data_IF_672513413587
#
_entry.id   IF_672513413587
#
_cell.length_a   1.000
_cell.length_b   1.000
_cell.length_c   1.000
_cell.angle_alpha   90.00
_cell.angle_beta   90.00
_cell.angle_gamma   90.00
#
_symmetry.space_group_name_H-M   'P 1'
#
loop_
_entity.id
_entity.type
_entity.pdbx_description
1 polymer ?
#
# COMPACT_ATOMS: atom_id res chain seq x y z
N UNK A 1 -25.50 2.69 19.85
CA UNK A 1 -26.17 1.67 19.07
C UNK A 1 -25.21 2.41 17.67
N UNK A 2 -23.89 1.27 17.32
CA UNK A 2 -23.41 1.35 16.50
C UNK A 2 -24.02 0.98 15.31
N UNK A 3 -24.82 2.34 14.53
CA UNK A 3 -25.28 1.44 13.74
C UNK A 3 -24.65 0.93 11.93
N UNK A 4 -25.06 0.16 11.67
CA UNK A 4 -24.38 -0.77 10.82
C UNK A 4 -23.70 0.16 9.56
N UNK A 5 -22.71 -0.35 9.25
CA UNK A 5 -21.95 0.57 7.74
C UNK A 5 -22.84 0.39 6.65
N UNK A 6 -22.85 1.47 5.62
CA UNK A 6 -23.58 1.04 4.20
C UNK A 6 -22.92 -0.05 3.48
N UNK A 7 -23.29 -1.42 2.99
CA UNK A 7 -22.83 -1.68 1.94
C UNK A 7 -21.96 -1.14 0.93
N UNK A 8 -20.90 -1.82 -0.07
CA UNK A 8 -20.77 -1.39 -1.46
C UNK A 8 -22.23 -1.78 -2.21
N UNK A 9 -22.36 -0.87 -3.61
CA UNK A 9 -23.50 -1.41 -4.71
C UNK A 9 -22.99 -2.42 -5.37
N UNK A 10 -22.87 -3.37 -4.90
CA UNK A 10 -23.08 -4.54 -4.84
C UNK A 10 -24.24 -5.53 -4.44
N UNK A 11 -24.84 -6.47 -5.11
CA UNK A 11 -25.74 -7.59 -4.58
C UNK A 11 -24.89 -8.64 -4.05
N UNK A 12 -25.71 -8.97 -2.24
CA UNK A 12 -25.00 -10.30 -1.68
C UNK A 12 -25.11 -11.32 -2.78
N UNK A 13 -25.75 -11.91 -3.76
CA UNK A 13 -25.86 -12.79 -4.40
C UNK A 13 -24.99 -12.72 -5.52
N UNK A 14 -24.25 -11.18 -5.56
CA UNK A 14 -23.14 -11.36 -6.86
C UNK A 14 -21.63 -11.72 -6.14
N UNK A 15 -21.54 -11.37 -4.45
CA UNK A 15 -20.56 -11.88 -4.07
C UNK A 15 -20.80 -13.32 -3.30
N UNK A 16 -21.65 -13.78 -3.23
CA UNK A 16 -22.13 -15.39 -2.47
C UNK A 16 -20.82 -16.03 -3.33
N UNK A 17 -21.10 -16.13 -4.83
CA UNK A 17 -19.61 -16.79 -5.83
C UNK A 17 -18.23 -17.15 -4.98
N UNK A 18 -18.07 -15.72 -4.42
CA UNK A 18 -16.96 -15.31 -3.85
C UNK A 18 -16.49 -15.74 -2.88
N UNK A 19 -17.75 -15.80 -1.66
CA UNK A 19 -17.40 -16.12 -0.55
C UNK A 19 -17.54 -17.93 -0.50
N UNK A 20 -17.54 -18.58 -1.50
CA UNK A 20 -17.97 -20.01 -0.95
C UNK A 20 -16.84 -21.00 -0.23
N UNK A 21 -16.93 -21.64 0.75
CA UNK A 21 -16.02 -22.55 1.26
C UNK A 21 -15.38 -22.86 0.65
N UNK A 22 -15.45 -23.51 -0.53
CA UNK A 22 -14.62 -25.15 -1.12
C UNK A 22 -13.82 -24.06 -2.30
N UNK A 23 -12.30 -23.95 -2.43
CA UNK A 23 -11.74 -22.89 -3.66
C UNK A 23 -12.18 -23.52 -4.97
N UNK A 24 -12.56 -24.79 -5.04
CA UNK A 24 -13.22 -25.43 -6.15
C UNK A 24 -14.80 -24.84 -7.00
N UNK A 25 -15.42 -23.90 -5.67
CA UNK A 25 -16.99 -24.19 -5.89
C UNK A 25 -16.70 -22.20 -6.05
N UNK A 26 -15.73 -21.51 -5.75
CA UNK A 26 -15.32 -20.30 -5.31
C UNK A 26 -15.19 -19.56 -6.86
N UNK A 27 -15.82 -18.39 -7.07
CA UNK A 27 -15.35 -17.44 -8.34
C UNK A 27 -14.71 -16.22 -8.38
N UNK A 28 -14.45 -15.96 -9.30
CA UNK A 28 -13.77 -14.74 -9.16
C UNK A 28 -14.97 -13.30 -8.94
N UNK A 29 -14.45 -12.16 -8.71
CA UNK A 29 -15.22 -10.73 -8.26
C UNK A 29 -16.19 -11.06 -9.63
N UNK A 30 -17.36 -10.12 -9.49
CA UNK A 30 -18.00 -9.56 -10.69
C UNK A 30 -17.67 -8.40 -11.08
N UNK A 31 -17.56 -8.33 -12.40
CA UNK A 31 -17.50 -7.52 -13.19
C UNK A 31 -16.89 -5.42 -12.89
N UNK A 32 -18.61 -5.42 -12.09
CA UNK A 32 -19.37 -4.33 -11.40
C UNK A 32 -18.36 -4.12 -10.57
N UNK A 33 -17.31 -4.90 -9.70
CA UNK A 33 -16.75 -4.40 -8.53
C UNK A 33 -15.34 -4.17 -8.66
N UNK A 34 -14.55 -3.73 -10.43
CA UNK A 34 -13.92 -3.28 -11.26
C UNK A 34 -14.15 -2.10 -11.84
N UNK A 35 -15.70 -2.38 -12.36
CA UNK A 35 -15.84 -1.14 -13.55
C UNK A 35 -16.88 -0.06 -12.87
N UNK A 36 -17.71 -0.42 -11.87
CA UNK A 36 -18.72 0.69 -11.31
C UNK A 36 -17.63 2.04 -10.58
N UNK A 37 -18.20 3.05 -11.04
CA UNK A 37 -17.64 4.40 -10.20
C UNK A 37 -18.00 4.33 -9.06
N UNK A 38 -19.43 4.01 -9.04
CA UNK A 38 -20.01 4.19 -7.28
C UNK A 38 -19.50 2.99 -6.56
N UNK A 39 -19.24 1.69 -6.93
CA UNK A 39 -18.25 0.50 -6.13
C UNK A 39 -17.08 1.61 -6.04
N UNK A 40 -15.77 2.68 -6.94
CA UNK A 40 -14.68 2.84 -6.36
C UNK A 40 -15.07 3.83 -5.28
N UNK A 41 -16.43 4.78 -5.76
CA UNK A 41 -16.22 5.97 -4.61
C UNK A 41 -17.15 5.34 -3.31
N UNK A 42 -16.89 3.99 -2.96
CA UNK A 42 -17.28 3.45 -2.05
C UNK A 42 -16.41 3.07 -1.43
N UNK A 43 -15.39 2.36 -2.45
CA UNK A 43 -14.02 2.07 -1.65
C UNK A 43 -13.25 3.18 -1.23
N UNK A 44 -13.11 4.25 -1.75
CA UNK A 44 -12.45 5.22 -1.35
C UNK A 44 -12.54 5.29 0.03
N UNK A 45 -13.85 5.42 0.32
CA UNK A 45 -14.24 5.86 1.76
C UNK A 45 -14.30 5.19 3.02
N UNK A 46 -14.71 3.55 2.43
CA UNK A 46 -14.51 2.46 3.34
C UNK A 46 -13.98 1.49 3.50
N UNK A 47 -12.76 1.43 2.31
CA UNK A 47 -11.67 0.70 2.16
C UNK A 47 -10.23 1.18 2.52
N UNK A 48 -10.54 3.00 1.82
CA UNK A 48 -8.96 3.57 1.78
C UNK A 48 -8.80 4.26 2.55
N UNK A 49 -9.90 5.01 2.92
CA UNK A 49 -9.97 6.17 4.41
C UNK A 49 -10.52 5.61 5.38
N UNK A 50 -11.09 4.36 5.52
CA UNK A 50 -11.18 3.16 6.81
C UNK A 50 -10.04 2.18 7.18
N UNK A 51 -8.51 2.27 6.42
CA UNK A 51 -7.48 1.61 6.58
C UNK A 51 -6.36 2.24 7.28
N UNK A 52 -5.21 1.72 7.28
CA UNK A 52 -4.04 2.36 7.35
C UNK A 52 -3.76 2.10 6.22
N UNK A 53 -3.11 3.57 5.36
CA UNK A 53 -3.27 3.88 3.74
C UNK A 53 -1.31 4.16 3.52
N UNK A 54 -0.63 3.68 3.51
CA UNK A 54 1.12 4.17 3.22
C UNK A 54 0.56 4.93 1.97
N UNK A 55 1.27 6.40 2.62
CA UNK A 55 1.76 7.86 2.14
C UNK A 55 3.36 8.37 1.24
N UNK A 56 3.90 7.27 1.97
CA UNK A 56 5.75 7.48 1.43
C UNK A 56 6.28 7.15 2.92
N UNK A 57 7.76 7.75 2.29
CA UNK A 57 8.74 7.06 3.34
C UNK A 57 8.76 8.83 4.21
N UNK A 58 9.33 7.82 5.70
CA UNK A 58 9.54 9.04 7.10
C UNK A 58 10.45 10.17 6.53
N UNK A 59 11.64 9.83 5.42
CA UNK A 59 12.17 10.48 4.83
C UNK A 59 11.65 11.54 3.81
N UNK A 60 10.67 11.62 3.22
CA UNK A 60 9.65 12.40 2.67
C UNK A 60 9.27 13.80 3.54
N UNK A 61 9.22 13.42 4.60
CA UNK A 61 9.06 14.85 5.29
C UNK A 61 10.30 14.44 6.50
N UNK A 62 11.50 13.92 6.72
CA UNK A 62 12.48 13.78 7.59
C UNK A 62 13.02 15.12 8.28
N UNK A 63 12.98 16.54 8.31
CA UNK A 63 13.21 17.51 8.92
C UNK A 63 12.64 18.04 9.29
N UNK A 64 12.63 18.92 10.74
CA UNK A 64 11.65 19.90 11.23
C UNK A 64 11.23 21.25 10.13
N UNK A 65 10.28 20.71 10.75
CA UNK A 65 9.20 22.28 9.58
C UNK A 65 8.80 21.63 8.17
N UNK A 66 9.39 20.13 7.87
CA UNK A 66 8.57 19.54 6.60
C UNK A 66 7.47 19.68 6.44
N UNK A 67 6.38 20.03 5.49
CA UNK A 67 5.52 19.47 5.43
C UNK A 67 5.12 19.36 3.60
N UNK A 68 4.03 18.23 3.84
CA UNK A 68 4.05 17.60 2.96
C UNK A 68 1.76 17.45 2.96
N UNK A 69 1.70 17.51 1.32
CA UNK A 69 0.10 17.24 1.40
C UNK A 69 0.01 16.08 0.55
N UNK A 70 -0.76 15.05 1.00
CA UNK A 70 -0.89 13.60 0.32
C UNK A 70 -2.75 12.93 0.14
N UNK A 71 -2.95 12.28 -0.69
CA UNK A 71 -4.19 11.56 -0.70
C UNK A 71 -4.67 10.52 0.08
N UNK A 72 -5.66 10.42 0.74
CA UNK A 72 -5.80 8.82 1.26
C UNK A 72 -7.33 8.95 0.65
N UNK A 73 -7.70 8.29 -0.02
CA UNK A 73 -9.30 8.04 -0.91
C UNK A 73 -9.43 9.17 -1.25
N UNK A 74 -10.61 9.77 -0.83
CA UNK A 74 -11.00 11.75 -1.41
C UNK A 74 -10.35 12.20 -0.13
N UNK A 75 -10.11 12.52 0.50
CA UNK A 75 -9.68 13.00 1.45
C UNK A 75 -8.10 13.77 0.98
N UNK A 76 -7.44 14.85 1.30
CA UNK A 76 -6.32 15.61 1.08
C UNK A 76 -5.82 15.41 2.87
N UNK A 77 -4.69 15.19 2.83
CA UNK A 77 -3.97 15.02 3.95
C UNK A 77 -2.66 15.93 4.12
N UNK A 78 -2.88 16.46 5.55
CA UNK A 78 -1.30 17.62 5.61
C UNK A 78 -0.60 16.47 6.44
N UNK A 79 0.49 16.30 6.34
CA UNK A 79 2.04 16.06 6.50
C UNK A 79 2.89 16.76 7.30
N UNK A 80 2.94 17.05 8.99
CA UNK A 80 4.38 17.59 9.40
C UNK A 80 5.12 17.25 10.53
N UNK A 81 6.18 17.61 10.37
CA UNK A 81 7.51 17.06 11.07
C UNK A 81 7.94 18.63 12.09
N UNK A 82 7.33 18.44 13.34
CA UNK A 82 7.17 19.48 14.11
C UNK A 82 9.13 19.78 14.44
N UNK A 83 9.01 20.64 15.85
CA UNK A 83 10.57 21.26 15.88
C UNK A 83 11.25 20.04 16.76
N UNK A 84 10.61 19.00 17.64
CA UNK A 84 11.16 17.72 18.03
C UNK A 84 11.13 16.62 17.40
N UNK A 85 10.86 16.19 16.36
CA UNK A 85 11.23 15.29 15.39
C UNK A 85 9.88 14.77 15.25
N UNK A 86 8.91 14.90 15.99
CA UNK A 86 7.42 13.95 15.73
C UNK A 86 6.70 14.53 14.56
N UNK A 87 6.37 13.33 13.42
CA UNK A 87 5.53 12.95 12.75
C UNK A 87 3.84 13.68 13.13
N UNK A 88 3.28 14.69 12.26
CA UNK A 88 1.58 14.43 12.55
C UNK A 88 0.97 14.40 11.49
N UNK A 89 -0.22 14.33 11.65
CA UNK A 89 -0.80 14.18 9.74
C UNK A 89 -2.31 15.12 10.87
N UNK A 90 -2.71 15.85 9.73
CA UNK A 90 -4.39 16.79 10.12
C UNK A 90 -4.82 16.50 8.67
N UNK A 91 -6.24 16.50 8.59
CA UNK A 91 -7.33 16.94 7.34
C UNK A 91 -6.50 18.10 6.47
N UNK A 92 -6.44 18.45 5.66
CA UNK A 92 -5.75 19.67 4.51
C UNK A 92 -6.78 20.16 4.14
N UNK A 93 -7.73 20.67 5.45
CA UNK A 93 -8.47 21.83 5.07
C UNK A 93 -8.33 23.36 6.48
N UNK A 94 -8.19 24.10 6.20
CA UNK A 94 -7.70 25.43 6.75
C UNK A 94 -9.18 25.62 7.86
N UNK A 95 -9.25 25.63 9.58
CA UNK A 95 -10.43 25.58 10.24
C UNK A 95 -11.64 26.50 9.75
N UNK A 96 -10.86 27.38 9.16
CA UNK A 96 -11.73 29.14 8.79
C UNK A 96 -12.85 28.52 8.09
N UNK A 97 -12.53 28.21 6.58
CA UNK A 97 -13.61 28.33 5.34
C UNK A 97 -13.06 27.21 4.61
N UNK A 98 -12.07 26.30 5.10
CA UNK A 98 -11.93 25.02 4.25
C UNK A 98 -10.66 24.87 3.26
N UNK A 99 -10.19 26.33 2.99
CA UNK A 99 -8.83 25.93 2.28
C UNK A 99 -8.10 25.41 2.41
N UNK A 100 -7.81 24.76 1.39
CA UNK A 100 -6.60 23.43 1.29
C UNK A 100 -5.19 24.42 1.95
N UNK A 101 -4.12 23.79 3.00
CA UNK A 101 -3.30 24.78 3.55
C UNK A 101 -2.48 24.46 2.58
N UNK A 102 -2.14 23.12 2.08
CA UNK A 102 -0.99 23.20 0.78
C UNK A 102 -1.48 21.98 -0.11
N UNK A 103 -1.33 22.46 -1.33
CA UNK A 103 -2.15 21.79 -2.71
C UNK A 103 -1.56 20.19 -2.75
N UNK A 104 -2.33 19.30 -2.63
CA UNK A 104 -1.86 17.95 -2.64
C UNK A 104 -1.12 17.45 -3.88
N UNK A 105 -0.19 16.67 -3.40
CA UNK A 105 1.10 16.44 -3.83
C UNK A 105 2.13 17.47 -3.87
N UNK A 106 2.19 18.37 -3.25
CA UNK A 106 3.25 19.37 -2.91
C UNK A 106 3.93 19.48 -1.31
N UNK A 107 4.93 19.91 -1.54
CA UNK A 107 6.01 19.92 -0.05
C UNK A 107 6.29 21.41 0.18
N UNK A 108 6.56 21.76 1.08
CA UNK A 108 7.31 22.94 1.38
C UNK A 108 8.44 22.53 2.65
N UNK A 109 9.27 23.39 3.41
CA UNK A 109 10.00 23.95 4.87
C UNK A 109 9.77 24.90 5.11
N UNK A 110 8.53 24.90 6.49
CA UNK A 110 8.24 26.05 6.99
C UNK A 110 8.20 26.22 8.77
N UNK A 111 8.59 27.02 9.38
CA UNK A 111 8.20 26.93 10.94
C UNK A 111 6.70 26.85 11.38
N UNK A 112 6.23 27.45 10.41
CA UNK A 112 4.40 26.63 10.52
C UNK A 112 3.70 26.69 9.63
N UNK A 113 2.31 26.49 9.53
CA UNK A 113 0.86 26.04 8.41
C UNK A 113 0.42 27.61 8.17
N UNK A 114 0.66 27.96 7.17
CA UNK A 114 0.17 29.34 7.20
C UNK A 114 -1.16 29.13 5.45
N UNK A 115 -2.59 29.18 6.37
CA UNK A 115 -3.32 29.52 5.20
C UNK A 115 -3.49 30.05 4.58
N UNK A 116 -3.08 30.12 2.92
CA UNK A 116 -3.08 31.00 1.87
C UNK A 116 -4.25 31.89 1.83
N UNK A 117 -5.61 31.53 1.53
CA UNK A 117 -6.65 32.32 1.73
C UNK A 117 -6.93 33.94 2.88
N UNK A 118 -6.44 33.75 3.97
CA UNK A 118 -6.59 34.66 5.12
C UNK A 118 -5.58 34.62 6.49
N UNK A 119 -4.46 33.69 6.22
CA UNK A 119 -3.47 34.10 6.74
C UNK A 119 -3.51 33.56 8.01
N UNK A 120 -4.49 32.35 8.92
CA UNK A 120 -4.70 31.65 9.57
C UNK A 120 -3.32 30.81 9.76
N UNK A 121 -2.78 30.41 10.87
CA UNK A 121 -1.49 30.37 10.84
C UNK A 121 -1.48 29.70 12.14
N UNK A 122 -1.13 27.61 11.96
CA UNK A 122 -1.12 26.87 13.34
C UNK A 122 0.31 26.73 13.01
N UNK A 123 0.95 26.13 14.20
CA UNK A 123 2.13 25.54 14.76
C UNK A 123 1.77 23.99 14.00
N UNK A 124 2.76 23.45 13.72
CA UNK A 124 3.43 22.14 13.10
C UNK A 124 2.72 20.69 13.84
N UNK A 125 1.96 21.23 15.50
CA UNK A 125 1.41 20.01 16.15
C UNK A 125 -0.42 20.92 15.84
N UNK A 126 -0.59 21.35 14.71
CA UNK A 126 -2.08 21.78 14.50
C UNK A 126 -2.52 22.65 15.58
N UNK A 127 -1.82 23.17 16.55
CA UNK A 127 -2.32 24.07 17.21
C UNK A 127 -2.56 25.72 16.42
N UNK A 128 -3.75 26.08 16.80
CA UNK A 128 -4.17 27.51 15.74
C UNK A 128 -3.20 28.50 16.85
N UNK A 129 -2.16 28.89 16.07
CA UNK A 129 -1.10 30.05 16.55
C UNK A 129 -1.94 31.50 16.81
N UNK A 130 -2.42 32.05 15.17
CA UNK A 130 -3.41 32.83 15.05
C UNK A 130 -4.06 33.11 14.19
N UNK A 131 -5.19 33.64 14.05
CA UNK A 131 -5.94 34.41 13.22
C UNK A 131 -6.33 35.66 12.91
N UNK A 132 -6.07 35.87 11.94
CA UNK A 132 -5.70 37.48 11.53
C UNK A 132 -7.25 38.29 11.45
N UNK A 133 -6.68 39.15 12.48
CA UNK A 133 -7.68 40.71 12.69
C UNK A 133 -9.27 39.64 13.88
N UNK A 134 -8.61 38.92 14.14
CA UNK A 134 -9.61 37.74 15.46
C UNK A 134 -9.32 38.35 16.86
N UNK A 135 -8.31 38.89 17.10
CA UNK A 135 -7.71 39.59 18.16
C UNK A 135 -8.80 40.04 18.63
N UNK A 136 -9.31 40.47 19.72
CA UNK A 136 -10.14 40.91 20.52
C UNK A 136 -11.50 40.75 20.15
N UNK A 137 -11.92 39.24 19.10
CA UNK A 137 -13.25 39.72 18.99
C UNK A 137 -13.92 38.55 20.21
N UNK A 138 -14.97 38.96 20.36
CA UNK A 138 -16.15 38.34 21.47
C UNK A 138 -15.84 36.94 20.73
N UNK A 139 -16.34 35.93 21.59
CA UNK A 139 -17.21 34.62 21.41
C UNK A 139 -15.44 33.54 20.52
N UNK A 140 -14.87 34.14 20.51
CA UNK A 140 -13.08 33.67 19.88
C UNK A 140 -12.31 33.45 20.77
N UNK A 141 -11.84 31.96 20.58
CA UNK A 141 -10.59 31.66 20.95
C UNK A 141 -10.00 30.47 20.62
N UNK A 142 -8.52 30.45 20.41
CA UNK A 142 -7.62 30.12 19.28
C UNK A 142 -7.66 28.72 19.75
N UNK A 143 -7.83 27.96 20.65
CA UNK A 143 -8.11 26.40 21.23
C UNK A 143 -8.67 25.60 20.84
N UNK A 144 -10.30 26.39 20.13
CA UNK A 144 -11.28 26.01 20.10
C UNK A 144 -11.44 25.28 18.19
N UNK A 145 -9.66 25.89 17.55
CA UNK A 145 -9.65 25.86 16.34
C UNK A 145 -8.51 25.46 15.94
N UNK A 146 -8.16 24.57 16.63
CA UNK A 146 -6.71 23.68 16.23
C UNK A 146 -7.41 22.61 14.60
N UNK A 147 -6.07 22.04 14.12
CA UNK A 147 -6.15 21.74 12.54
C UNK A 147 -6.78 20.29 13.54
N UNK A 148 -7.65 19.61 12.43
CA UNK A 148 -8.51 18.26 13.04
C UNK A 148 -7.55 16.98 13.08
N UNK A 149 -6.64 16.33 13.46
CA UNK A 149 -5.66 15.38 13.79
C UNK A 149 -6.15 13.94 13.50
N UNK A 150 -5.40 13.56 12.42
CA UNK A 150 -5.53 12.00 12.48
C UNK A 150 -4.26 11.26 13.12
N UNK A 151 -4.59 9.63 12.93
CA UNK A 151 -3.68 8.89 13.16
C UNK A 151 -3.00 8.71 12.31
N UNK A 152 -1.35 8.65 12.16
CA UNK A 152 -0.49 8.70 11.45
C UNK A 152 0.51 7.66 12.35
N UNK A 153 1.33 6.43 12.17
CA UNK A 153 2.67 6.13 12.50
C UNK A 153 3.85 5.77 11.25
N UNK A 154 4.97 5.96 11.98
CA UNK A 154 5.98 5.30 11.42
C UNK A 154 6.19 3.75 11.51
N UNK A 155 6.58 3.01 10.39
CA UNK A 155 6.82 1.72 10.27
C UNK A 155 7.40 1.41 9.52
N UNK A 156 9.02 0.56 9.85
CA UNK A 156 10.34 0.68 9.13
C UNK A 156 10.27 1.60 8.44
N UNK A 157 10.57 2.87 8.73
CA UNK A 157 10.41 3.98 7.85
C UNK A 157 9.55 4.84 6.78
N UNK A 158 8.49 3.47 6.66
CA UNK A 158 6.79 4.18 5.65
C UNK A 158 6.07 4.94 6.86
N UNK A 159 5.56 5.84 5.90
CA UNK A 159 4.30 6.46 6.88
C UNK A 159 2.92 5.87 6.73
N UNK A 160 2.22 5.46 7.70
CA UNK A 160 0.38 5.35 7.41
C UNK A 160 -0.04 6.29 8.04
N UNK A 161 -0.97 6.74 7.25
CA UNK A 161 -2.02 7.38 7.73
C UNK A 161 -3.41 6.50 8.03
N UNK A 162 -4.52 6.68 9.19
CA UNK A 162 -5.74 6.46 9.05
C UNK A 162 -6.39 7.35 9.03
N UNK A 163 -7.65 7.68 8.02
CA UNK A 163 -8.20 8.98 7.67
C UNK A 163 -9.58 9.17 8.23
N UNK A 164 -10.22 7.86 8.84
CA UNK A 164 -11.52 7.92 9.37
C UNK A 164 -11.22 8.01 10.56
N UNK A 165 -10.15 7.65 11.81
CA UNK A 165 -9.82 7.49 12.94
C UNK A 165 -10.64 6.38 13.51
N UNK A 166 -11.15 5.27 12.97
CA UNK A 166 -11.79 4.05 13.43
C UNK A 166 -11.12 2.79 12.75
N UNK A 167 -9.93 2.74 12.69
CA UNK A 167 -9.79 1.64 12.01
C UNK A 167 -9.21 1.13 13.72
N UNK A 168 -8.57 -0.49 13.71
CA UNK A 168 -7.99 -0.90 15.09
C UNK A 168 -6.57 -0.12 14.79
N UNK A 169 -5.97 -0.39 16.15
CA UNK A 169 -4.47 0.00 16.01
C UNK A 169 -3.08 -0.47 15.03
N UNK A 170 -2.71 0.50 14.81
CA UNK A 170 -1.43 -0.42 13.35
C UNK A 170 -1.08 -1.44 13.85
N UNK A 171 -0.67 -1.77 14.99
CA UNK A 171 -0.03 -2.95 15.30
C UNK A 171 -0.99 -4.47 15.37
N UNK A 172 -2.51 -4.19 15.42
CA UNK A 172 -3.14 -5.31 15.20
C UNK A 172 -3.71 -5.38 13.65
N UNK A 173 -3.70 -4.18 13.08
CA UNK A 173 -3.26 -4.33 11.70
C UNK A 173 -2.73 -4.95 10.85
N UNK A 174 -1.16 -4.71 10.99
CA UNK A 174 0.14 -5.61 10.36
C UNK A 174 -0.26 -6.60 11.22
N UNK A 175 -0.38 -7.24 12.18
CA UNK A 175 -0.63 -8.21 13.12
C UNK A 175 1.30 -8.96 12.77
N UNK A 176 1.32 -10.07 12.49
CA UNK A 176 2.76 -10.55 12.34
C UNK A 176 3.80 -10.61 11.06
N UNK A 177 3.14 -9.29 10.60
CA UNK A 177 3.86 -8.78 9.66
C UNK A 177 5.39 -8.50 9.99
N UNK A 178 5.32 -7.72 11.54
CA UNK A 178 6.17 -6.86 11.78
C UNK A 178 7.41 -7.73 11.76
N UNK A 179 7.65 -9.20 12.44
CA UNK A 179 8.00 -9.74 12.99
C UNK A 179 8.82 -10.25 11.43
N UNK A 180 8.06 -10.13 10.51
CA UNK A 180 8.65 -11.41 9.34
C UNK A 180 9.56 -10.11 8.71
N UNK A 181 9.48 -8.78 8.60
CA UNK A 181 9.88 -7.99 8.31
C UNK A 181 11.42 -7.20 9.32
N UNK A 182 10.99 -7.35 10.35
CA UNK A 182 12.56 -7.16 11.64
C UNK A 182 13.16 -7.60 11.09
N UNK A 183 13.84 -8.51 10.72
CA UNK A 183 15.52 -9.08 9.76
C UNK A 183 16.05 -7.98 8.59
N UNK A 184 14.70 -7.88 7.62
CA UNK A 184 15.58 -6.59 6.60
C UNK A 184 15.70 -5.18 7.31
N UNK A 185 15.00 -4.77 8.18
CA UNK A 185 15.36 -3.57 9.14
C UNK A 185 15.04 -2.42 7.83
N UNK A 186 14.14 -1.83 7.51
CA UNK A 186 14.12 -0.99 6.12
C UNK A 186 13.85 0.10 6.43
N UNK A 187 13.86 0.76 7.88
CA UNK A 187 14.02 1.44 8.65
C UNK A 187 14.78 3.13 7.99
N UNK A 188 16.17 2.73 8.36
CA UNK A 188 17.12 3.53 7.58
C UNK A 188 17.53 3.64 6.38
N UNK A 189 16.83 2.65 5.19
CA UNK A 189 17.12 2.26 3.96
C UNK A 189 16.41 3.81 3.32
N UNK A 190 17.55 4.04 2.24
CA UNK A 190 17.41 4.72 0.77
C UNK A 190 17.21 4.15 0.04
N UNK A 191 16.33 5.29 -0.94
CA UNK A 191 15.82 4.74 -2.60
C UNK A 191 17.31 5.10 -3.01
N UNK A 192 17.55 3.82 -3.91
CA UNK A 192 18.28 3.84 -4.78
C UNK A 192 17.98 4.20 -6.04
N UNK A 193 16.75 3.44 -6.40
CA UNK A 193 16.18 4.19 -7.77
C UNK A 193 14.27 3.96 -7.35
N UNK A 194 13.52 4.57 -8.38
CA UNK A 194 12.43 4.91 -8.22
C UNK A 194 11.67 4.96 -9.95
N UNK A 195 10.79 4.31 -10.05
CA UNK A 195 9.90 4.08 -11.08
C UNK A 195 7.90 4.59 -11.45
N UNK A 196 7.57 5.06 -11.87
CA UNK A 196 5.90 5.60 -11.70
C UNK A 196 5.53 4.90 -12.90
N UNK A 197 4.21 4.68 -12.56
CA UNK A 197 3.53 4.42 -14.27
C UNK A 197 2.20 4.32 -13.90
N UNK A 198 1.59 4.54 -15.09
CA UNK A 198 -0.03 5.16 -14.86
C UNK A 198 -0.78 4.01 -15.57
N UNK A 199 -1.29 2.40 -14.98
CA UNK A 199 -2.09 2.03 -15.67
C UNK A 199 -3.01 2.29 -15.90
N UNK A 200 -3.52 0.94 -17.18
CA UNK A 200 -4.80 1.05 -17.37
C UNK A 200 -5.63 0.08 -17.14
N UNK A 201 -5.27 -0.03 -15.90
CA UNK A 201 -6.31 -1.49 -14.89
C UNK A 201 -6.78 -0.87 -13.92
N UNK A 202 -7.76 -1.50 -13.11
CA UNK A 202 -8.30 -1.60 -11.71
C UNK A 202 -7.45 -1.72 -10.83
N UNK A 203 -7.11 -1.43 -9.47
CA UNK A 203 -6.45 -1.33 -8.46
C UNK A 203 -6.15 -2.82 -8.58
N UNK A 204 -7.32 -3.37 -7.96
CA UNK A 204 -7.40 -4.75 -7.13
C UNK A 204 -6.41 -5.74 -8.15
N UNK A 205 -6.96 -5.67 -9.87
CA UNK A 205 -5.85 -6.51 -10.59
C UNK A 205 -4.78 -6.40 -10.42
N UNK A 206 -3.89 -5.19 -10.02
CA UNK A 206 -2.85 -5.39 -9.78
C UNK A 206 -2.36 -6.08 -8.59
N UNK A 207 -3.00 -6.02 -7.77
CA UNK A 207 -2.47 -6.79 -6.22
C UNK A 207 -3.03 -8.11 -6.41
N UNK A 208 -4.38 -8.35 -7.07
CA UNK A 208 -5.00 -10.32 -8.02
C UNK A 208 -3.52 -10.49 -8.57
N UNK A 209 -2.76 -10.23 -9.75
CA UNK A 209 -1.83 -10.40 -10.40
C UNK A 209 -0.35 -10.41 -9.12
N UNK A 210 0.12 -9.72 -8.80
CA UNK A 210 1.05 -9.93 -7.33
C UNK A 210 0.32 -11.20 -6.33
N UNK A 211 -0.44 -11.11 -6.20
CA UNK A 211 -0.70 -12.85 -4.86
C UNK A 211 -0.75 -13.68 -5.48
N UNK A 212 -0.17 -13.86 -6.81
CA UNK A 212 0.06 -15.51 -7.53
C UNK A 212 0.95 -15.42 -8.37
N UNK A 213 1.81 -16.82 -8.64
CA UNK A 213 2.74 -16.92 -10.00
C UNK A 213 2.26 -17.89 -10.75
N UNK A 214 0.96 -17.83 -10.68
CA UNK A 214 0.71 -18.96 -11.95
C UNK A 214 0.58 -18.66 -13.45
N UNK A 215 0.76 -16.99 -13.55
CA UNK A 215 1.21 -16.57 -14.79
C UNK A 215 2.45 -16.53 -14.95
N UNK A 216 3.38 -16.94 -14.08
CA UNK A 216 4.76 -16.97 -14.24
C UNK A 216 5.23 -17.63 -15.26
N UNK A 217 5.36 -18.52 -15.22
CA UNK A 217 5.92 -19.41 -16.24
C UNK A 217 5.97 -19.22 -17.57
N UNK A 218 4.81 -18.62 -18.31
CA UNK A 218 4.11 -17.76 -19.30
C UNK A 218 4.58 -16.55 -19.55
N UNK A 219 4.69 -15.75 -18.96
CA UNK A 219 5.13 -14.16 -19.01
C UNK A 219 6.70 -13.61 -18.39
N UNK A 220 7.03 -14.29 -17.49
CA UNK A 220 8.52 -13.74 -17.20
C UNK A 220 9.59 -15.09 -17.27
N UNK A 221 10.25 -14.88 -18.38
CA UNK A 221 10.68 -15.68 -18.82
C UNK A 221 12.34 -15.50 -17.89
N UNK A 222 12.33 -14.15 -17.52
CA UNK A 222 13.66 -13.41 -17.03
C UNK A 222 13.38 -13.75 -15.21
N UNK A 223 12.37 -13.67 -14.82
CA UNK A 223 12.08 -13.96 -13.34
C UNK A 223 12.48 -15.53 -13.21
N UNK A 224 11.51 -16.75 -14.01
CA UNK A 224 11.69 -18.05 -13.64
C UNK A 224 13.04 -18.60 -13.92
N UNK A 225 13.96 -18.05 -14.66
CA UNK A 225 15.69 -18.53 -14.40
C UNK A 225 16.52 -17.96 -12.95
N UNK A 226 15.92 -17.15 -12.15
CA UNK A 226 16.33 -17.14 -10.80
C UNK A 226 15.76 -17.87 -9.74
N UNK A 227 14.43 -17.76 -9.77
CA UNK A 227 13.57 -18.26 -9.10
C UNK A 227 12.66 -19.22 -9.57
N UNK A 228 11.90 -20.14 -9.16
CA UNK A 228 11.30 -21.31 -9.48
C UNK A 228 9.75 -20.84 -8.86
N UNK A 229 8.88 -20.52 -9.86
CA UNK A 229 7.33 -20.15 -9.60
C UNK A 229 6.59 -21.48 -8.72
N UNK A 230 6.88 -22.23 -8.84
CA UNK A 230 6.43 -23.34 -7.76
C UNK A 230 6.58 -23.56 -6.51
N UNK A 231 7.00 -22.79 -6.06
CA UNK A 231 7.61 -22.75 -4.60
C UNK A 231 6.91 -21.80 -4.06
N UNK A 232 6.30 -20.77 -4.47
CA UNK A 232 5.46 -19.41 -4.15
C UNK A 232 4.54 -20.21 -3.37
N UNK A 233 4.49 -19.81 -1.81
CA UNK A 233 3.42 -20.27 -0.98
C UNK A 233 3.08 -19.14 0.15
N UNK A 234 2.20 -19.27 1.17
CA UNK A 234 1.13 -18.29 1.59
C UNK A 234 1.87 -18.62 2.77
N UNK A 235 2.27 -17.49 3.27
CA UNK A 235 2.30 -17.34 4.88
C UNK A 235 1.23 -17.13 6.03
N UNK A 236 1.62 -17.90 6.89
CA UNK A 236 -0.05 -17.69 8.13
C UNK A 236 -0.28 -16.11 8.44
N UNK A 237 -1.19 -15.32 8.18
CA UNK A 237 -0.85 -13.96 8.38
C UNK A 237 -2.03 -13.67 9.67
N UNK A 238 -1.46 -12.97 10.38
CA UNK A 238 -2.54 -12.65 11.45
C UNK A 238 -3.39 -10.85 11.43
N UNK A 239 -2.73 -10.39 10.29
CA UNK A 239 -3.13 -8.89 9.82
C UNK A 239 -4.07 -8.93 8.68
N UNK A 240 -3.94 -7.51 8.09
CA UNK A 240 -4.63 -7.19 7.13
C UNK A 240 -3.40 -7.34 5.92
N UNK A 241 -2.26 -8.51 5.52
CA UNK A 241 -1.60 -8.40 4.57
C UNK A 241 -1.59 -9.98 4.26
N UNK A 242 -1.36 -10.03 2.70
CA UNK A 242 -1.68 -11.52 2.46
C UNK A 242 0.09 -11.57 1.33
N UNK A 243 0.41 -12.64 1.54
CA UNK A 243 1.94 -13.22 0.46
C UNK A 243 2.75 -14.29 1.41
N UNK A 244 4.01 -14.44 0.65
CA UNK A 244 4.93 -15.62 1.61
C UNK A 244 6.16 -15.32 0.72
N UNK A 245 6.98 -16.58 1.06
CA UNK A 245 8.01 -16.79 0.39
C UNK A 245 8.25 -17.58 -1.26
N UNK A 246 8.94 -16.96 -1.69
CA UNK A 246 9.08 -17.83 -3.55
C UNK A 246 10.83 -18.23 -3.31
N UNK A 247 11.30 -19.17 -3.21
CA UNK A 247 12.98 -19.61 -3.15
C UNK A 247 13.46 -18.83 -4.91
N UNK A 248 14.97 -18.66 -3.92
CA UNK A 248 15.98 -18.43 -5.58
C UNK A 248 15.99 -19.67 -5.60
N UNK A 249 16.63 -19.86 -7.02
CA UNK A 249 17.50 -21.04 -7.30
C UNK A 249 18.95 -20.92 -6.90
N UNK A 250 19.33 -22.33 -6.62
CA UNK A 250 20.69 -22.51 -6.36
C UNK A 250 22.02 -21.73 -6.49
N UNK A 251 22.07 -21.34 -8.12
CA UNK A 251 23.00 -20.06 -8.45
C UNK A 251 22.63 -18.60 -8.78
N UNK A 252 21.47 -18.54 -8.19
CA UNK A 252 21.06 -17.11 -8.12
C UNK A 252 21.17 -16.84 -6.26
N UNK A 253 22.04 -15.37 -6.66
CA UNK A 253 21.86 -14.40 -4.93
C UNK A 253 20.90 -13.40 -4.74
N UNK A 254 19.97 -12.85 -6.20
CA UNK A 254 18.99 -11.74 -5.74
C UNK A 254 18.78 -12.21 -7.33
N UNK A 255 17.05 -11.36 -7.24
CA UNK A 255 16.11 -11.55 -8.42
C UNK A 255 17.20 -10.18 -9.21
N UNK A 256 17.72 -10.62 -10.14
CA UNK A 256 18.47 -9.86 -11.22
C UNK A 256 18.97 -10.67 -11.95
N UNK A 257 19.34 -10.12 -13.57
CA UNK A 257 19.03 -10.82 -14.71
C UNK A 257 19.94 -11.75 -14.87
N UNK A 258 21.16 -11.89 -14.34
CA UNK A 258 22.22 -12.73 -14.15
C UNK A 258 22.08 -13.60 -12.86
N UNK A 259 21.44 -13.37 -11.77
CA UNK A 259 20.85 -14.22 -10.74
C UNK A 259 22.37 -13.07 -9.91
N UNK A 260 22.99 -12.36 -9.96
CA UNK A 260 24.44 -11.80 -8.78
C UNK A 260 23.94 -10.54 -8.35
N UNK A 261 24.33 -10.31 -7.13
CA UNK A 261 23.85 -8.93 -6.53
C UNK A 261 25.10 -7.83 -6.65
N UNK A 262 24.63 -6.88 -7.05
CA UNK A 262 25.49 -5.71 -7.22
C UNK A 262 25.34 -4.83 -5.95
N UNK A 263 24.89 -5.40 -4.95
CA UNK A 263 24.71 -4.68 -4.05
C UNK A 263 25.44 -5.50 -2.45
N UNK A 264 24.76 -5.29 -1.01
CA UNK A 264 25.26 -6.50 -0.20
C UNK A 264 23.85 -7.10 0.48
N UNK A 265 24.01 -8.52 0.96
CA UNK A 265 23.21 -9.51 1.28
C UNK A 265 23.41 -8.20 2.69
N UNK A 266 21.76 -8.07 3.34
CA UNK A 266 21.22 -7.31 4.01
C UNK A 266 22.01 -8.15 5.81
N UNK A 267 22.25 -7.88 6.37
CA UNK A 267 23.01 -8.19 7.71
C UNK A 267 22.39 -8.89 8.87
N UNK A 268 20.70 -8.34 8.63
CA UNK A 268 19.97 -8.70 9.75
C UNK A 268 19.13 -10.43 9.52
N UNK A 269 19.44 -10.56 8.17
CA UNK A 269 18.91 -11.82 7.38
C UNK A 269 19.61 -13.28 7.69
N UNK A 270 18.96 -14.09 8.37
CA UNK A 270 19.71 -15.40 8.38
C UNK A 270 19.95 -16.44 6.68
N UNK A 271 20.73 -17.24 6.38
CA UNK A 271 21.32 -17.83 5.87
C UNK A 271 20.05 -18.95 4.61
N UNK A 272 18.97 -19.20 5.55
CA UNK A 272 17.95 -19.67 5.00
C UNK A 272 16.96 -17.96 4.02
N UNK A 273 16.90 -17.22 4.89
CA UNK A 273 16.04 -16.26 4.39
C UNK A 273 16.65 -15.06 3.07
N UNK A 274 18.41 -15.56 3.24
CA UNK A 274 19.05 -14.89 1.83
C UNK A 274 18.69 -16.20 0.98
N UNK A 275 17.94 -17.23 0.60
CA UNK A 275 17.70 -18.10 -0.53
C UNK A 275 16.17 -18.10 -0.75
N UNK A 276 15.51 -16.66 -0.11
CA UNK A 276 14.39 -16.53 -0.60
C UNK A 276 14.08 -14.68 -0.93
N UNK A 277 12.97 -14.68 -1.96
CA UNK A 277 12.26 -13.78 -1.69
C UNK A 277 10.84 -13.54 -1.01
N UNK A 278 10.55 -12.79 -0.15
CA UNK A 278 9.25 -12.98 0.04
C UNK A 278 8.53 -11.39 0.39
N UNK A 279 7.56 -11.56 -0.55
CA UNK A 279 6.36 -10.59 -0.97
C UNK A 279 5.11 -10.73 -0.55
N UNK A 280 4.64 -9.85 -0.16
CA UNK A 280 3.64 -9.74 0.74
C UNK A 280 2.52 -8.16 0.41
N UNK A 281 1.28 -8.38 0.10
CA UNK A 281 0.09 -7.33 0.29
C UNK A 281 -0.28 -6.76 0.87
N UNK A 282 0.43 -5.69 1.69
CA UNK A 282 -0.53 -4.91 3.19
C UNK A 282 -1.64 -3.89 2.56
N UNK A 283 -2.82 -4.73 3.26
CA UNK A 283 -4.14 -3.60 3.05
C UNK A 283 -3.77 -1.95 3.08
N UNK A 284 -4.63 -1.95 1.90
CA UNK A 284 -4.98 -1.91 1.42
C UNK A 284 -4.19 -1.56 -0.36
N UNK A 285 -2.67 -0.67 0.06
CA UNK A 285 -2.44 -0.43 -1.11
C UNK A 285 -0.68 -0.35 -1.08
N UNK A 286 -0.41 -1.11 -0.38
CA UNK A 286 1.32 -1.23 -0.71
C UNK A 286 1.43 -2.74 -0.96
N UNK A 287 2.25 -3.17 -1.95
CA UNK A 287 3.24 -4.39 -2.08
C UNK A 287 4.40 -4.78 -1.73
N UNK A 288 5.32 -5.50 -0.43
CA UNK A 288 6.35 -5.11 -0.49
C UNK A 288 7.31 -6.22 -0.22
N UNK A 289 8.33 -6.72 -1.05
CA UNK A 289 8.87 -7.66 -1.46
C UNK A 289 10.34 -7.28 -1.33
N UNK A 290 10.51 -8.32 0.32
CA UNK A 290 11.70 -8.51 0.71
C UNK A 290 12.91 -9.27 -0.28
N UNK A 291 14.24 -8.95 -0.76
CA UNK A 291 15.19 -9.36 -1.24
C UNK A 291 16.28 -9.66 -0.54
N UNK A 292 17.34 -10.57 -0.94
CA UNK A 292 18.51 -10.30 0.28
C UNK A 292 19.33 -9.39 0.43
N UNK A 293 19.14 -8.45 -0.55
CA UNK A 293 20.27 -7.48 -0.83
C UNK A 293 19.85 -5.75 -1.18
N UNK A 294 18.46 -5.95 -1.32
CA UNK A 294 17.64 -4.93 -1.34
C UNK A 294 15.72 -5.45 -0.85
N UNK A 295 15.32 -3.75 -0.96
CA UNK A 295 13.66 -4.33 -0.43
C UNK A 295 12.93 -3.50 -1.71
N UNK A 296 12.19 -3.65 -2.00
CA UNK A 296 11.12 -3.30 -3.32
C UNK A 296 9.96 -3.05 -2.87
N UNK A 297 8.94 -1.91 -3.00
CA UNK A 297 7.91 -1.74 -3.01
C UNK A 297 6.98 -1.32 -4.24
N UNK A 298 5.81 -1.56 -4.32
CA UNK A 298 4.99 -0.58 -4.77
C UNK A 298 3.83 0.09 -4.47
N UNK A 299 3.83 1.23 -4.24
CA UNK A 299 2.96 1.52 -3.98
C UNK A 299 1.35 2.44 -4.79
N UNK A 300 0.46 1.72 -4.50
CA UNK A 300 -0.87 2.19 -5.45
C UNK A 300 -1.54 3.40 -5.31
N UNK A 301 -2.01 3.87 -6.02
CA UNK A 301 -3.03 5.15 -6.38
C UNK A 301 -4.32 4.71 -6.46
N UNK A 302 -5.05 4.22 -6.52
CA UNK A 302 -6.54 4.02 -7.63
C UNK A 302 -7.38 5.56 -8.08
N UNK A 303 -6.79 5.91 -9.38
CA UNK A 303 -7.59 7.39 -9.91
C UNK A 303 -8.87 7.24 -10.50
N UNK A 304 -9.06 5.76 -11.31
CA UNK A 304 -10.65 5.79 -11.91
C UNK A 304 -10.64 4.08 -11.74
N UNK A 305 -11.70 3.57 -11.84
CA UNK A 305 -12.18 2.37 -12.11
C UNK A 305 -11.26 1.19 -13.29
N UNK A 306 -10.50 2.02 -14.16
CA UNK A 306 -9.59 1.73 -14.97
C UNK A 306 -8.73 2.27 -15.50
N UNK A 307 -7.76 2.71 -13.72
CA UNK A 307 -6.52 3.77 -14.20
C UNK A 307 -6.10 3.71 -12.56
N UNK A 308 -4.75 3.33 -12.32
CA UNK A 308 -4.38 3.29 -11.33
C UNK A 308 -2.45 3.40 -10.83
N UNK A 309 -2.32 4.81 -10.38
CA UNK A 309 -1.47 5.13 -10.32
C UNK A 309 -0.19 3.73 -9.48
N UNK A 310 1.08 3.57 -10.19
CA UNK A 310 2.03 2.43 -9.52
C UNK A 310 3.02 3.31 -9.07
N UNK A 311 3.74 3.24 -8.19
CA UNK A 311 5.23 4.22 -7.60
C UNK A 311 6.25 2.46 -7.54
N UNK A 312 7.31 2.37 -7.91
CA UNK A 312 7.93 1.20 -7.83
C UNK A 312 8.97 2.28 -6.85
N UNK A 313 9.68 1.70 -5.79
CA UNK A 313 10.91 1.90 -5.34
C UNK A 313 11.30 0.92 -4.85
N UNK A 314 13.23 0.78 -5.20
CA UNK A 314 14.21 0.29 -4.74
C UNK A 314 15.04 0.46 -3.54
N UNK A 315 14.98 0.02 -2.14
CA UNK A 315 15.43 0.39 -1.01
C UNK A 315 16.78 -0.09 -0.95
N UNK A 316 17.63 0.37 -0.16
CA UNK A 316 19.08 -0.53 -0.28
C UNK A 316 19.70 -0.09 1.34
N UNK A 317 20.53 -0.24 1.55
CA UNK A 317 21.55 0.23 3.46
C UNK A 317 21.98 0.56 2.74
N UNK A 318 21.81 2.25 3.71
CA UNK A 318 22.26 3.66 3.34
C UNK A 318 23.53 3.09 2.97
N UNK A 319 24.75 2.86 4.26
CA UNK A 319 25.87 2.39 3.42
C UNK A 319 25.94 1.44 2.05
N UNK A 320 25.61 0.84 1.41
CA UNK A 320 25.37 0.24 0.57
C UNK A 320 25.39 1.10 -1.01
N UNK A 321 23.97 2.12 -0.40
CA UNK A 321 23.63 2.77 -1.50
C UNK A 321 25.17 4.20 -1.19
N UNK A 322 25.57 4.83 -0.68
CA UNK A 322 26.26 5.92 -0.80
C UNK A 322 27.41 5.81 -1.00
N UNK A 323 28.01 4.26 -1.33
CA UNK A 323 29.14 3.76 -1.98
C UNK A 323 29.59 4.30 -3.30
N UNK A 324 31.01 4.72 -3.51
CA UNK A 324 31.39 5.38 -4.81
C UNK A 324 30.51 4.35 -5.91
N UNK A 325 30.09 4.54 -7.38
CA UNK A 325 29.71 3.54 -7.71
C UNK A 325 28.90 2.53 -7.62
N UNK A 326 27.91 2.26 -6.43
CA UNK A 326 27.30 1.74 -6.72
C UNK A 326 25.71 1.98 -7.41
N UNK A 327 25.12 0.88 -8.45
CA UNK A 327 24.67 1.24 -9.27
C UNK A 327 23.29 0.08 -9.02
N UNK A 328 22.21 0.76 -8.77
CA UNK A 328 20.94 -0.28 -8.59
C UNK A 328 20.66 -0.45 -9.33
N UNK A 329 20.70 -0.60 -10.57
CA UNK A 329 20.08 -0.99 -12.13
C UNK A 329 19.71 -2.37 -12.17
N UNK A 330 20.66 -3.03 -11.63
CA UNK A 330 20.75 -4.36 -11.66
C UNK A 330 19.37 -5.17 -10.79
N UNK A 331 18.97 -4.65 -9.85
CA UNK A 331 17.43 -4.92 -8.92
C UNK A 331 16.26 -4.27 -9.99
N UNK A 332 16.52 -2.47 -10.06
CA UNK A 332 15.53 -1.82 -10.77
C UNK A 332 15.30 -2.54 -12.37
N UNK A 333 15.97 -2.82 -13.00
CA UNK A 333 15.97 -3.13 -14.46
C UNK A 333 15.89 -4.29 -14.53
N UNK A 334 16.10 -5.30 -13.72
CA UNK A 334 15.28 -6.56 -13.33
C UNK A 334 13.43 -6.26 -13.50
N UNK A 335 13.35 -6.05 -12.62
CA UNK A 335 11.83 -5.57 -11.87
C UNK A 335 10.85 -4.49 -12.97
N UNK A 336 11.61 -3.56 -13.40
CA UNK A 336 11.22 -2.97 -14.70
C UNK A 336 11.15 -4.03 -15.92
N UNK A 337 11.08 -5.19 -16.07
CA UNK A 337 11.06 -5.55 -17.37
C UNK A 337 10.04 -6.59 -16.67
N UNK A 338 9.89 -7.35 -15.51
CA UNK A 338 8.80 -7.96 -14.35
C UNK A 338 7.32 -7.35 -14.38
N UNK A 339 7.56 -5.55 -14.20
CA UNK A 339 6.64 -4.76 -13.93
C UNK A 339 5.56 -4.69 -15.27
N UNK A 340 6.81 -4.53 -16.37
CA UNK A 340 5.79 -4.47 -17.47
C UNK A 340 4.87 -5.46 -18.25
N UNK A 341 5.51 -6.58 -17.94
CA UNK A 341 4.94 -7.56 -17.98
C UNK A 341 3.66 -7.64 -17.67
N UNK A 342 3.77 -8.11 -16.15
CA UNK A 342 2.78 -7.78 -15.14
C UNK A 342 1.49 -6.71 -15.81
N UNK A 343 1.88 -5.50 -15.83
CA UNK A 343 1.06 -4.45 -16.34
C UNK A 343 0.52 -4.63 -17.78
N UNK A 344 0.92 -5.05 -18.34
CA UNK A 344 0.31 -5.58 -19.67
C UNK A 344 -0.66 -6.32 -19.39
N UNK A 345 -0.36 -7.72 -18.52
CA UNK A 345 -1.55 -8.46 -18.24
C UNK A 345 -3.01 -8.03 -17.46
N UNK A 346 -2.45 -6.95 -16.42
CA UNK A 346 -3.29 -6.55 -15.95
C UNK A 346 -4.33 -5.93 -17.04
N UNK A 347 -3.77 -4.48 -17.52
CA UNK A 347 -4.12 -4.04 -18.56
C UNK A 347 -5.48 -4.79 -19.50
N UNK A 348 -4.74 -5.87 -20.26
CA UNK A 348 -5.26 -6.92 -20.97
C UNK A 348 -7.01 -7.53 -20.30
N UNK A 349 -6.45 -8.19 -18.97
CA UNK A 349 -7.27 -8.27 -18.04
C UNK A 349 -8.64 -7.36 -18.29
N UNK A 350 -8.22 -6.01 -17.90
CA UNK A 350 -9.05 -5.22 -17.83
C UNK A 350 -10.17 -4.58 -19.15
N UNK A 351 -9.60 -4.50 -20.63
CA UNK A 351 -10.09 -5.28 -21.74
C UNK A 351 -11.01 -5.97 -21.57
N UNK A 352 -10.50 -7.23 -21.26
CA UNK A 352 -11.75 -8.65 -20.95
C UNK A 352 -12.88 -8.08 -20.37
N UNK A 353 -12.51 -7.74 -19.07
CA UNK A 353 -14.03 -7.07 -18.15
C UNK A 353 -14.75 -6.20 -19.09
N UNK A 354 -14.05 -5.43 -20.09
CA UNK A 354 -15.00 -4.13 -20.22
C UNK A 354 -16.26 -5.20 -21.15
N UNK A 355 -15.51 -5.89 -22.19
CA UNK A 355 -16.51 -6.89 -22.53
C UNK A 355 -17.70 -7.39 -22.14
N UNK A 356 -18.68 -7.72 -22.76
CA UNK A 356 -20.04 -8.43 -22.40
C UNK A 356 -19.97 -9.94 -21.87
N UNK A 357 -18.94 -10.54 -22.55
CA UNK A 357 -18.52 -11.75 -22.20
C UNK A 357 -17.99 -12.66 -20.94
N UNK A 358 -17.95 -11.32 -20.30
CA UNK A 358 -16.76 -11.89 -19.06
C UNK A 358 -18.07 -12.18 -17.85
N UNK A 359 -17.55 -13.87 -17.51
CA UNK A 359 -18.22 -14.34 -15.97
C UNK A 359 -17.06 -14.69 -15.05
N UNK A 360 -17.64 -14.00 -13.82
CA UNK A 360 -16.76 -15.05 -12.66
C UNK A 360 -15.86 -16.24 -13.02
N UNK A 361 -14.80 -16.24 -13.12
CA UNK A 361 -14.31 -17.24 -13.34
C UNK A 361 -13.24 -18.23 -11.99
N UNK A 362 -13.27 -19.69 -12.56
CA UNK A 362 -12.48 -20.22 -11.53
C UNK A 362 -11.34 -19.83 -10.94
N UNK A 363 -11.36 -20.65 -9.94
CA UNK A 363 -9.63 -20.60 -9.55
C UNK A 363 -8.81 -21.94 -9.79
N UNK A 364 -7.43 -21.63 -9.60
CA UNK A 364 -6.95 -22.47 -9.26
C UNK A 364 -6.09 -22.80 -8.23
N UNK A 365 -5.83 -23.84 -7.78
CA UNK A 365 -5.00 -24.13 -6.49
C UNK A 365 -3.70 -23.73 -6.32
N UNK A 366 -3.32 -22.67 -6.95
CA UNK A 366 -2.46 -21.94 -6.62
C UNK A 366 -2.17 -20.28 -6.92
N UNK A 367 -3.56 -20.34 -6.87
CA UNK A 367 -4.66 -18.34 -6.94
C UNK A 367 -5.15 -18.56 -5.25
N UNK A 368 -4.50 -19.46 -4.19
CA UNK A 368 -5.13 -19.38 -3.14
C UNK A 368 -5.15 -17.85 -2.31
N UNK A 369 -3.91 -16.60 -2.73
CA UNK A 369 -3.76 -15.79 -2.52
C UNK A 369 -4.67 -14.81 -2.73
N UNK A 370 -4.90 -14.78 -4.08
CA UNK A 370 -6.06 -14.15 -5.14
C UNK A 370 -7.56 -14.44 -4.33
N UNK A 371 -8.44 -15.83 -4.10
CA UNK A 371 -8.85 -16.06 -3.32
C UNK A 371 -9.31 -15.44 -2.01
N UNK A 372 -8.04 -15.46 -1.75
CA UNK A 372 -8.17 -14.92 -0.07
C UNK A 372 -8.35 -13.27 0.13
N UNK A 373 -7.34 -12.58 -1.16
CA UNK A 373 -7.79 -11.30 -1.12
C UNK A 373 -9.16 -10.65 -1.51
N UNK A 374 -9.73 -11.35 -2.84
CA UNK A 374 -10.93 -11.38 -2.92
C UNK A 374 -12.29 -11.67 -2.11
N UNK A 375 -12.05 -12.84 -1.16
CA UNK A 375 -12.71 -12.79 -0.21
C UNK A 375 -12.81 -11.98 0.87
N UNK A 376 -11.99 -11.02 1.18
CA UNK A 376 -11.66 -10.18 2.41
C UNK A 376 -12.51 -8.77 1.59
N UNK A 377 -12.06 -8.44 -0.12
CA UNK A 377 -12.79 -7.88 -0.21
C UNK A 377 -14.52 -7.71 -0.54
N UNK A 378 -14.74 -8.93 -1.01
CA UNK A 378 -16.25 -9.54 -1.02
C UNK A 378 -16.92 -9.21 0.26
N UNK A 379 -16.25 -9.69 1.93
CA UNK A 379 -16.70 -9.54 3.22
C UNK A 379 -17.19 -7.84 3.53
N UNK A 380 -15.82 -7.31 2.90
CA UNK A 380 -15.87 -5.88 3.48
C UNK A 380 -17.32 -5.26 2.40
N UNK A 381 -17.68 -5.38 1.26
CA UNK A 381 -18.57 -4.74 0.80
C UNK A 381 -19.78 -5.21 1.09
N UNK A 382 -20.21 -6.49 1.64
CA UNK A 382 -20.84 -6.79 2.81
C UNK A 382 -21.29 -6.22 3.59
N UNK A 383 -20.14 -5.92 4.65
CA UNK A 383 -20.29 -5.15 5.94
C UNK A 383 -19.78 -4.04 6.55
N UNK A 384 -19.07 -2.98 5.12
CA UNK A 384 -19.28 -1.85 4.92
C UNK A 384 -17.24 -1.59 5.55
N UNK A 385 -16.39 -2.17 5.73
CA UNK A 385 -15.24 -2.29 6.02
C UNK A 385 -14.18 -3.16 5.54
N UNK A 386 -13.03 -3.19 6.40
CA UNK A 386 -12.14 -4.36 6.26
C UNK A 386 -12.30 -4.83 7.96
N UNK A 387 -12.48 -6.15 7.84
CA UNK A 387 -12.28 -7.78 8.81
C UNK A 387 -11.12 -8.33 8.88
N UNK A 388 -10.23 -8.01 10.12
CA UNK A 388 -8.96 -8.52 10.61
C UNK A 388 -9.38 -9.64 10.87
N UNK A 389 -10.55 -10.17 11.62
CA UNK A 389 -10.62 -11.82 12.53
C UNK A 389 -11.63 -12.48 10.97
N UNK A 390 -11.74 -11.82 10.38
CA UNK A 390 -12.41 -13.01 8.93
C UNK A 390 -11.42 -12.67 7.84
N UNK A 391 -9.84 -12.80 8.27
CA UNK A 391 -8.74 -13.52 7.47
C UNK A 391 -9.20 -15.01 7.08
N UNK A 392 -9.66 -15.17 6.05
CA UNK A 392 -9.43 -16.74 5.75
C UNK A 392 -8.46 -17.05 5.82
N UNK A 393 -7.98 -18.11 6.06
CA UNK A 393 -6.60 -18.64 6.08
C UNK A 393 -7.22 -20.27 5.04
N UNK A 394 -6.99 -20.17 3.70
CA UNK A 394 -7.36 -21.11 3.31
C UNK A 394 -5.99 -22.16 3.08
N UNK A 395 -5.65 -22.90 3.79
CA UNK A 395 -4.66 -24.00 4.27
C UNK A 395 -3.22 -23.42 3.62
N UNK A 396 -2.68 -23.15 4.63
CA UNK A 396 -0.98 -22.92 4.93
C UNK A 396 -0.70 -24.07 4.76
N UNK A 397 0.42 -24.87 4.37
CA UNK A 397 0.73 -25.95 4.99
C UNK A 397 1.06 -26.19 6.25
N UNK A 398 1.08 -26.52 7.24
CA UNK A 398 1.66 -26.65 8.68
C UNK A 398 2.95 -26.69 7.98
N UNK A 399 4.19 -26.05 8.28
CA UNK A 399 5.64 -26.04 8.52
C UNK A 399 5.78 -26.91 9.19
N UNK A 400 6.18 -28.13 9.39
CA UNK A 400 6.90 -29.09 9.89
C UNK A 400 8.53 -28.00 9.85
#
# INVERSE_FOLDING_TARGET
>A
MTTALPPAPLTADALDCVLQEHLSDARTLPAEAYLSPEVLDWERKHLLEAAWVCVGRSNDVGKPGDQRAVRVGTQGILLTRDGSGTLHAFYNACRHRGHELLAVDSCTNKRLVQCPYHSWVYELDGELRSATRFTGTDNFATDEWPLIGLRAVEWFGWIFVNASDDAPDFGEWVGNLTDVVAPWDPTDMVVGESHSYTLQTNWKLVIENYLECYHCPSIHPELCRVSPPETAMGLRHTGMWLGGPLELRDDAETMSLDGRSGGERIAGISDEQARRTIYFMLAPNLLLTLQPDYVMTHRLVPLSPGETFVECSWLFPREVAERPGFDPSYAAGFWDITNRQDFAACESVYQGLLGNGYRPGPFDAREDGVRAFQAQLASAYLTGRWDIAQTITFGGRDDQ
#
